data_IF_745169197855
#
_entry.id   IF_745169197855
#
_cell.length_a   1.000
_cell.length_b   1.000
_cell.length_c   1.000
_cell.angle_alpha   90.00
_cell.angle_beta   90.00
_cell.angle_gamma   90.00
#
_symmetry.space_group_name_H-M   'P 1'
#
loop_
_entity.id
_entity.type
_entity.pdbx_description
1 polymer ?
#
# COMPACT_ATOMS: atom_id res chain seq x y z
N UNK A 1 52.91 0.89 27.39
CA UNK A 1 51.89 1.68 26.91
C UNK A 1 51.02 0.38 26.42
N UNK A 2 49.56 0.75 26.81
CA UNK A 2 48.70 -0.25 25.86
C UNK A 2 48.03 0.69 24.86
N UNK A 3 47.91 -0.42 24.15
CA UNK A 3 47.41 0.16 22.14
C UNK A 3 46.27 0.63 21.90
N UNK A 4 46.45 1.20 21.29
CA UNK A 4 45.01 2.20 21.18
C UNK A 4 44.10 1.39 20.30
N UNK A 5 42.35 0.87 20.92
CA UNK A 5 41.49 0.20 21.04
C UNK A 5 40.98 0.54 19.67
N UNK A 6 40.92 -0.29 18.73
CA UNK A 6 40.49 -0.22 17.47
C UNK A 6 38.86 0.70 17.12
N UNK A 7 39.39 1.91 16.14
CA UNK A 7 37.58 2.58 16.50
C UNK A 7 37.01 1.59 15.80
N UNK A 8 36.65 0.39 14.87
CA UNK A 8 35.84 -0.32 14.52
C UNK A 8 35.12 -1.55 15.42
N UNK A 9 35.82 -1.56 17.14
CA UNK A 9 35.80 -2.26 17.63
C UNK A 9 34.33 -1.31 18.68
N UNK A 10 34.63 -0.03 18.45
CA UNK A 10 33.40 0.70 19.54
C UNK A 10 32.31 0.78 18.52
N UNK A 11 32.32 0.75 17.15
CA UNK A 11 30.99 0.73 16.06
C UNK A 11 29.85 -0.42 16.29
N UNK A 12 30.45 -1.93 16.97
CA UNK A 12 30.15 -2.55 16.95
C UNK A 12 29.68 -2.97 18.30
N UNK A 13 30.24 -2.15 19.11
CA UNK A 13 29.72 -2.06 20.89
C UNK A 13 28.22 -0.76 20.59
N UNK A 14 28.77 -0.35 20.14
CA UNK A 14 27.99 1.40 19.92
C UNK A 14 26.71 0.56 19.25
N UNK A 15 26.68 -0.43 18.24
CA UNK A 15 25.67 -0.93 18.01
C UNK A 15 24.68 -1.44 18.56
N UNK A 16 25.20 -2.42 19.15
CA UNK A 16 24.93 -3.45 20.55
C UNK A 16 24.12 -2.68 21.11
N UNK A 17 24.70 -1.47 21.88
CA UNK A 17 24.08 -0.56 22.95
C UNK A 17 23.03 0.05 22.79
N UNK A 18 22.56 0.60 21.20
CA UNK A 18 21.81 0.97 20.20
C UNK A 18 21.01 0.49 20.07
N UNK A 19 21.14 -1.14 19.76
CA UNK A 19 19.96 -2.15 19.39
C UNK A 19 18.31 -1.69 18.96
N UNK A 20 17.97 -1.37 20.37
CA UNK A 20 16.83 -1.60 20.27
C UNK A 20 15.74 -0.07 19.95
N UNK A 21 16.87 1.18 20.03
CA UNK A 21 16.79 2.36 19.26
C UNK A 21 16.56 2.10 17.53
N UNK A 22 17.57 1.92 17.05
CA UNK A 22 18.04 1.47 16.08
C UNK A 22 16.72 0.44 15.20
N UNK A 23 16.19 -0.55 15.31
CA UNK A 23 14.90 -1.41 15.58
C UNK A 23 14.29 -0.13 15.23
N UNK A 24 13.85 0.64 16.77
CA UNK A 24 12.44 1.78 16.55
C UNK A 24 12.56 2.50 15.70
N UNK A 25 13.89 3.01 14.86
CA UNK A 25 14.17 3.97 14.03
C UNK A 25 13.70 3.40 12.90
N UNK A 26 14.35 2.17 12.38
CA UNK A 26 14.24 1.76 11.01
C UNK A 26 12.69 1.45 11.16
N UNK A 27 11.80 0.83 12.35
CA UNK A 27 10.52 0.54 12.01
C UNK A 27 9.51 1.63 11.67
N UNK A 28 9.48 2.95 12.19
CA UNK A 28 9.24 3.93 11.88
C UNK A 28 8.94 4.23 10.39
N UNK A 29 9.60 3.68 9.33
CA UNK A 29 9.94 4.04 7.99
C UNK A 29 10.01 2.71 7.21
N UNK A 30 10.58 1.69 7.40
CA UNK A 30 10.05 0.38 6.83
C UNK A 30 9.00 -0.57 7.17
N UNK A 31 8.35 0.00 8.31
CA UNK A 31 7.54 -0.91 9.26
C UNK A 31 8.19 -1.68 10.22
N UNK A 32 7.53 -2.36 11.19
CA UNK A 32 8.26 -3.23 12.73
C UNK A 32 8.40 -4.65 12.21
N UNK A 33 7.61 -5.04 10.70
CA UNK A 33 7.92 -6.37 10.66
C UNK A 33 9.17 -6.64 9.50
N UNK A 34 10.03 -5.76 9.06
CA UNK A 34 10.94 -5.52 7.95
C UNK A 34 12.02 -4.85 8.92
N UNK A 35 11.82 -4.10 9.94
CA UNK A 35 12.97 -3.43 11.01
C UNK A 35 14.03 -4.04 11.36
N UNK A 36 13.66 -5.24 12.50
CA UNK A 36 14.52 -6.03 12.80
C UNK A 36 15.01 -7.06 11.49
N UNK A 37 14.66 -7.21 10.49
CA UNK A 37 15.59 -8.09 9.43
C UNK A 37 16.85 -7.12 9.17
N UNK A 38 16.17 -5.70 8.62
CA UNK A 38 16.81 -5.04 8.29
C UNK A 38 18.59 -4.51 9.10
N UNK A 39 17.95 -4.31 10.12
CA UNK A 39 18.80 -3.99 11.24
C UNK A 39 20.04 -5.28 11.48
N UNK A 40 19.04 -6.41 11.05
CA UNK A 40 20.41 -7.27 11.12
C UNK A 40 21.02 -8.05 10.23
N UNK A 41 20.83 -7.87 9.55
CA UNK A 41 21.56 -8.01 8.24
C UNK A 41 22.73 -6.58 7.85
N UNK A 42 22.25 -5.06 8.40
CA UNK A 42 23.12 -3.94 8.66
C UNK A 42 24.47 -4.47 9.83
N UNK A 43 23.91 -5.35 11.11
CA UNK A 43 24.95 -5.88 11.49
C UNK A 43 26.06 -6.93 11.03
N UNK A 44 25.75 -8.15 10.06
CA UNK A 44 26.09 -8.65 9.49
C UNK A 44 27.04 -7.95 8.71
N UNK A 45 26.54 -7.35 7.58
CA UNK A 45 27.44 -6.73 6.95
C UNK A 45 28.43 -5.74 7.65
N UNK A 46 28.41 -5.22 9.02
CA UNK A 46 29.34 -4.25 9.69
C UNK A 46 30.50 -5.49 10.11
N UNK A 47 29.98 -6.69 10.49
CA UNK A 47 30.72 -7.83 11.07
C UNK A 47 31.01 -8.57 10.38
N UNK A 48 31.06 -8.81 9.06
CA UNK A 48 32.06 -9.27 8.05
C UNK A 48 32.92 -8.10 7.73
N UNK A 49 32.57 -7.19 7.59
CA UNK A 49 33.70 -5.92 7.29
C UNK A 49 34.78 -5.51 8.06
N UNK A 50 34.57 -6.11 9.62
CA UNK A 50 35.33 -6.24 10.24
C UNK A 50 36.08 -7.29 10.18
N UNK A 51 35.46 -8.31 9.69
CA UNK A 51 36.63 -9.77 9.02
C UNK A 51 37.44 -9.40 8.40
N UNK A 52 37.61 -8.66 7.12
CA UNK A 52 38.24 -8.56 6.48
C UNK A 52 38.88 -7.47 6.49
N UNK A 53 38.92 -6.44 7.51
CA UNK A 53 39.71 -4.78 7.82
C UNK A 53 41.20 -5.51 8.38
N UNK A 54 41.58 -6.52 8.73
CA UNK A 54 42.61 -7.20 9.04
C UNK A 54 44.22 -6.20 8.05
N UNK A 55 44.19 -5.63 7.29
CA UNK A 55 45.09 -5.43 6.17
C UNK A 55 45.07 -3.93 5.85
N UNK A 56 44.50 -3.14 6.32
CA UNK A 56 43.84 -1.65 5.70
C UNK A 56 44.32 -0.84 6.85
N UNK A 57 45.00 0.43 6.52
CA UNK A 57 45.71 1.29 7.65
C UNK A 57 44.63 2.48 8.36
N UNK A 58 45.12 2.52 9.87
CA UNK A 58 44.02 3.33 11.03
C UNK A 58 43.65 4.65 10.35
N UNK A 59 42.25 4.57 10.19
CA UNK A 59 41.70 6.00 9.93
C UNK A 59 41.92 7.15 10.90
N UNK A 60 42.06 8.14 11.57
CA UNK A 60 42.09 8.65 12.21
C UNK A 60 41.05 8.96 13.17
N UNK A 61 40.95 8.80 14.64
CA UNK A 61 40.07 9.11 15.36
C UNK A 61 39.01 10.26 15.56
N UNK A 62 37.79 9.40 15.17
CA UNK A 62 36.58 9.99 15.17
C UNK A 62 36.09 10.02 16.92
N UNK A 63 35.28 10.92 17.14
CA UNK A 63 34.79 11.72 18.40
C UNK A 63 33.65 10.54 18.75
N UNK A 64 33.40 9.89 20.10
CA UNK A 64 32.25 9.16 20.32
C UNK A 64 30.91 9.02 19.93
N UNK A 65 30.43 10.80 19.85
CA UNK A 65 28.78 10.41 18.96
C UNK A 65 29.41 10.54 17.36
N UNK A 66 30.31 10.53 16.59
CA UNK A 66 30.16 10.30 14.99
C UNK A 66 30.00 9.21 15.03
N UNK A 67 30.10 7.99 15.43
CA UNK A 67 29.89 6.52 15.16
C UNK A 67 28.19 6.34 15.29
N UNK A 68 27.35 7.03 16.48
CA UNK A 68 26.39 6.74 16.33
C UNK A 68 25.51 7.57 15.22
N UNK A 69 26.14 8.89 15.17
CA UNK A 69 25.40 8.68 13.80
C UNK A 69 25.42 8.58 12.26
N UNK A 70 26.79 7.78 12.47
CA UNK A 70 27.36 7.30 11.49
C UNK A 70 26.30 5.80 11.25
N UNK A 71 25.75 5.36 12.21
CA UNK A 71 25.28 4.32 12.38
C UNK A 71 23.42 4.51 11.91
N UNK A 72 23.02 5.65 12.55
CA UNK A 72 21.77 6.08 11.73
C UNK A 72 21.72 6.57 10.67
N UNK A 73 22.52 7.05 9.87
CA UNK A 73 22.63 6.90 8.45
C UNK A 73 23.06 6.09 7.73
N UNK A 74 23.71 5.13 8.23
CA UNK A 74 23.44 3.86 7.50
C UNK A 74 22.19 3.26 7.30
N UNK A 75 21.68 2.85 8.58
CA UNK A 75 20.09 2.98 9.27
C UNK A 75 19.12 3.09 7.99
N UNK A 76 19.50 4.59 8.05
CA UNK A 76 18.99 5.64 7.09
C UNK A 76 18.27 5.04 5.45
N UNK A 77 19.93 4.64 5.22
CA UNK A 77 19.87 4.27 3.55
C UNK A 77 19.72 2.89 3.37
N UNK A 78 20.00 2.15 4.37
CA UNK A 78 19.47 0.52 4.34
C UNK A 78 17.77 0.58 4.07
N UNK A 79 17.00 1.50 4.96
CA UNK A 79 15.71 1.64 5.22
C UNK A 79 15.05 2.25 3.59
N UNK A 80 15.58 2.87 3.03
CA UNK A 80 15.27 3.95 1.90
C UNK A 80 15.55 2.73 0.60
N UNK A 81 16.93 2.00 0.89
CA UNK A 81 17.29 1.11 -0.60
C UNK A 81 16.08 -0.29 -0.27
N UNK A 82 15.72 -0.16 1.20
CA UNK A 82 14.78 -1.54 1.18
C UNK A 82 12.98 -0.55 0.73
N UNK A 83 13.09 0.33 0.61
CA UNK A 83 11.55 0.91 -0.07
C UNK A 83 11.67 1.33 -1.36
N UNK A 84 13.00 1.41 -2.06
CA UNK A 84 13.28 1.70 -3.32
C UNK A 84 13.25 0.29 -4.23
N UNK A 85 13.94 -0.55 -3.17
CA UNK A 85 13.86 -2.14 -3.97
C UNK A 85 12.36 -2.47 -3.95
N UNK A 86 11.63 -2.17 -2.91
CA UNK A 86 10.06 -2.70 -3.12
C UNK A 86 9.39 -1.67 -4.25
N UNK A 87 9.50 -0.74 -4.78
CA UNK A 87 9.63 0.39 -5.76
C UNK A 87 9.97 -0.49 -7.13
N UNK A 88 11.57 -0.65 -7.12
CA UNK A 88 12.36 -1.24 -8.43
C UNK A 88 11.38 -2.91 -8.58
N UNK A 89 10.44 -3.45 -7.69
CA UNK A 89 10.52 -4.74 -7.98
C UNK A 89 8.82 -4.93 -8.48
N UNK A 90 7.72 -3.81 -8.27
CA UNK A 90 6.82 -3.10 -8.46
C UNK A 90 7.51 -2.47 -9.97
N UNK A 91 8.62 -1.81 -10.44
CA UNK A 91 8.70 -1.11 -11.87
C UNK A 91 9.27 -2.09 -12.73
N UNK A 92 10.08 -3.32 -12.33
CA UNK A 92 10.45 -4.77 -13.26
C UNK A 92 9.55 -5.23 -14.17
N UNK A 93 8.26 -5.01 -13.45
CA UNK A 93 7.14 -5.64 -14.16
C UNK A 93 6.23 -4.93 -15.07
N UNK A 94 6.84 -3.43 -15.09
CA UNK A 94 6.37 -2.42 -15.85
C UNK A 94 6.89 -2.62 -17.33
N UNK A 95 8.49 -2.64 -17.19
CA UNK A 95 9.63 -1.96 -18.44
C UNK A 95 9.47 -3.70 -19.24
N UNK A 96 9.28 -4.56 -18.86
CA UNK A 96 9.36 -5.80 -20.18
C UNK A 96 8.56 -5.74 -21.08
N UNK A 97 7.63 -4.87 -20.65
CA UNK A 97 6.46 -5.30 -22.16
C UNK A 97 6.53 -3.98 -23.33
N UNK A 98 7.81 -3.21 -23.86
CA UNK A 98 8.02 -2.65 -24.39
C UNK A 98 9.61 -2.47 -25.27
N UNK A 99 9.57 -3.10 -26.33
CA UNK A 99 10.69 -2.97 -27.22
C UNK A 99 11.90 -4.16 -27.09
N UNK A 100 12.45 -5.32 -28.19
CA UNK A 100 13.80 -6.46 -27.54
C UNK A 100 14.61 -5.21 -28.04
N UNK A 101 15.26 -4.75 -26.76
CA UNK A 101 16.84 -4.94 -26.98
C UNK A 101 17.22 -4.75 -25.20
N UNK A 102 18.36 -5.03 -25.00
CA UNK A 102 18.92 -5.43 -23.75
C UNK A 102 19.33 -4.09 -23.06
N UNK A 103 18.72 -3.40 -22.09
CA UNK A 103 18.98 -1.47 -21.70
C UNK A 103 20.69 -1.84 -21.22
N UNK A 104 21.37 -1.10 -22.09
CA UNK A 104 22.48 -1.11 -20.82
C UNK A 104 22.55 0.25 -19.87
N UNK A 105 23.38 -0.21 -18.82
CA UNK A 105 23.05 1.05 -17.72
C UNK A 105 23.70 2.69 -17.66
N UNK A 106 22.62 3.26 -16.62
CA UNK A 106 22.76 4.62 -16.53
C UNK A 106 22.21 5.67 -17.53
N UNK A 107 20.67 5.92 -17.79
CA UNK A 107 20.39 7.25 -17.44
C UNK A 107 19.29 7.08 -16.99
N UNK A 108 18.46 8.09 -16.18
CA UNK A 108 16.83 8.41 -16.10
C UNK A 108 16.27 8.76 -17.14
N UNK A 109 14.78 8.29 -17.31
CA UNK A 109 14.44 9.05 -18.42
C UNK A 109 13.96 10.30 -18.24
N UNK A 110 13.86 11.23 -19.34
CA UNK A 110 14.12 12.53 -19.94
C UNK A 110 13.02 13.24 -19.45
N UNK A 111 11.63 12.29 -19.29
CA UNK A 111 10.55 12.51 -18.78
C UNK A 111 10.15 12.37 -16.98
N UNK A 112 10.58 11.69 -16.06
CA UNK A 112 11.09 11.39 -15.02
C UNK A 112 11.59 12.49 -14.56
N UNK A 113 13.04 13.01 -14.77
CA UNK A 113 13.82 14.15 -14.72
C UNK A 113 13.18 15.19 -14.34
N UNK A 114 12.62 15.54 -16.18
CA UNK A 114 11.51 16.85 -15.55
C UNK A 114 10.28 16.88 -14.63
N UNK A 115 9.71 15.46 -14.49
CA UNK A 115 8.72 15.17 -13.49
C UNK A 115 9.10 15.54 -11.90
N UNK A 116 10.09 14.85 -11.48
CA UNK A 116 10.95 15.50 -10.13
C UNK A 116 11.47 16.88 -10.08
N UNK A 117 12.11 17.20 -11.05
CA UNK A 117 12.70 18.72 -10.63
C UNK A 117 10.88 19.44 -11.10
N UNK A 118 10.08 19.53 -11.56
CA UNK A 118 8.62 19.96 -11.37
C UNK A 118 8.07 20.19 -10.10
N UNK A 119 7.76 19.19 -9.30
CA UNK A 119 7.65 18.38 -8.37
C UNK A 119 8.83 19.32 -7.05
N UNK A 120 10.24 19.08 -6.97
CA UNK A 120 10.97 20.14 -6.62
C UNK A 120 10.65 21.66 -6.44
N UNK A 121 10.80 21.74 -7.84
CA UNK A 121 10.43 23.44 -8.12
C UNK A 121 9.38 24.19 -7.27
N UNK A 122 7.69 23.20 -7.16
CA UNK A 122 6.93 23.43 -6.35
C UNK A 122 7.27 23.42 -4.93
N UNK A 123 7.63 22.32 -4.26
CA UNK A 123 8.21 21.82 -2.63
C UNK A 123 9.01 23.75 -2.86
N UNK A 124 10.07 23.78 -3.00
CA UNK A 124 10.68 24.83 -2.97
C UNK A 124 10.32 26.25 -3.27
N UNK A 125 9.28 26.40 -3.99
CA UNK A 125 8.45 27.59 -4.27
C UNK A 125 7.62 27.82 -2.97
N UNK A 126 7.03 26.93 -2.56
CA UNK A 126 5.88 26.61 -1.56
C UNK A 126 6.74 26.81 -0.23
N UNK A 127 8.10 26.51 0.41
CA UNK A 127 9.13 26.89 1.06
C UNK A 127 9.33 28.65 1.26
N UNK A 128 9.59 29.05 0.04
CA UNK A 128 10.36 30.42 -0.28
C UNK A 128 8.80 31.45 -0.14
N UNK A 129 7.46 31.04 -0.04
CA UNK A 129 6.12 31.53 0.52
C UNK A 129 6.34 31.86 1.76
N UNK A 130 6.74 30.80 2.72
CA UNK A 130 6.79 30.98 3.95
C UNK A 130 7.36 32.06 4.84
N UNK A 131 6.94 32.36 6.04
CA UNK A 131 7.49 33.20 6.47
C UNK A 131 9.07 32.61 7.04
N UNK A 132 10.03 33.55 7.30
CA UNK A 132 11.44 33.09 7.50
C UNK A 132 11.96 32.49 8.61
N UNK A 133 11.26 33.06 9.95
CA UNK A 133 11.29 32.38 10.80
C UNK A 133 10.72 30.44 10.78
N UNK A 134 9.59 30.67 10.28
CA UNK A 134 8.95 29.39 9.60
C UNK A 134 9.79 28.37 8.97
N UNK A 135 10.29 28.46 8.12
CA UNK A 135 10.88 28.25 7.15
C UNK A 135 12.53 27.78 7.69
N UNK A 136 13.15 28.25 8.52
CA UNK A 136 14.69 28.02 9.59
C UNK A 136 14.43 26.90 10.22
N UNK A 137 13.20 26.88 11.43
CA UNK A 137 12.53 26.29 12.05
C UNK A 137 11.94 24.99 11.46
N UNK A 138 11.38 24.91 10.21
CA UNK A 138 11.33 23.61 9.34
C UNK A 138 12.92 23.13 8.77
N UNK A 139 13.60 23.88 8.33
CA UNK A 139 14.47 23.21 7.68
C UNK A 139 15.23 22.26 8.45
N UNK A 140 15.67 23.50 10.29
CA UNK A 140 16.62 23.02 11.06
C UNK A 140 15.95 21.45 11.80
N UNK A 141 14.48 21.14 11.66
CA UNK A 141 13.72 20.05 12.23
C UNK A 141 14.10 19.10 11.42
N UNK A 142 13.78 19.44 10.39
CA UNK A 142 13.68 18.23 9.04
C UNK A 142 15.26 17.76 8.55
N UNK A 143 16.10 18.77 8.00
CA UNK A 143 17.06 18.86 7.35
C UNK A 143 18.88 18.47 8.85
N UNK A 144 18.38 18.99 9.35
CA UNK A 144 19.24 18.99 10.85
C UNK A 144 19.08 18.54 11.63
N UNK A 145 17.34 17.77 12.19
CA UNK A 145 17.26 16.88 12.98
C UNK A 145 17.47 17.53 14.61
N UNK A 146 17.52 19.00 14.30
CA UNK A 146 17.38 19.57 15.71
C UNK A 146 16.20 19.38 16.49
N UNK A 147 16.14 19.22 17.81
CA UNK A 147 14.85 18.85 18.57
C UNK A 147 13.95 19.89 18.71
N UNK A 148 12.63 19.75 18.88
CA UNK A 148 11.69 21.07 19.27
C UNK A 148 12.31 22.00 20.31
N UNK A 149 12.81 21.58 21.44
CA UNK A 149 13.37 22.43 22.75
C UNK A 149 14.42 23.03 22.30
N UNK A 150 15.55 22.52 21.26
CA UNK A 150 15.98 23.49 21.15
C UNK A 150 16.09 24.55 20.05
N UNK A 151 15.18 24.44 19.37
CA UNK A 151 14.48 25.24 18.31
C UNK A 151 13.33 26.21 18.75
N UNK A 152 13.29 25.87 19.89
CA UNK A 152 12.15 27.23 20.89
C UNK A 152 13.21 27.49 21.80
N UNK A 153 14.57 27.24 22.61
CA UNK A 153 16.02 28.25 22.54
C UNK A 153 16.24 28.88 21.68
N UNK A 154 16.69 28.55 20.66
CA UNK A 154 17.41 29.37 19.27
C UNK A 154 16.61 30.08 18.70
N UNK A 155 14.88 30.03 19.02
CA UNK A 155 14.54 31.16 18.57
C UNK A 155 13.84 32.18 19.49
N UNK A 156 13.41 31.93 20.81
CA UNK A 156 13.48 32.23 22.06
C UNK A 156 11.82 32.37 21.94
N UNK A 157 10.88 31.52 21.87
CA UNK A 157 10.25 31.05 21.38
C UNK A 157 9.38 29.80 22.22
N UNK A 158 8.55 29.80 22.62
CA UNK A 158 7.54 28.21 23.06
C UNK A 158 7.91 27.10 21.98
N UNK A 159 8.05 26.01 22.93
CA UNK A 159 7.99 24.64 22.19
C UNK A 159 6.52 24.54 21.07
N UNK A 160 5.37 25.00 22.16
CA UNK A 160 4.33 25.20 21.32
C UNK A 160 4.17 26.04 19.99
N UNK A 161 4.73 27.24 20.21
CA UNK A 161 5.02 27.71 18.84
C UNK A 161 5.80 27.02 17.87
N UNK A 162 7.27 26.29 18.54
CA UNK A 162 7.73 25.53 17.21
C UNK A 162 6.99 24.92 16.80
N UNK A 163 6.34 24.00 17.13
CA UNK A 163 5.21 23.12 17.05
C UNK A 163 4.18 23.44 15.88
N UNK A 164 3.64 24.82 16.12
CA UNK A 164 2.49 25.55 15.26
C UNK A 164 3.47 25.87 13.96
N UNK A 165 4.57 26.51 14.14
CA UNK A 165 5.56 26.65 12.77
C UNK A 165 5.94 25.35 11.90
N UNK A 166 5.68 24.30 12.56
CA UNK A 166 6.10 22.86 11.78
C UNK A 166 5.09 22.63 11.24
N UNK A 167 3.65 22.77 11.91
CA UNK A 167 2.57 21.88 11.23
C UNK A 167 1.91 23.02 10.10
N UNK A 168 2.57 24.27 10.04
CA UNK A 168 1.71 24.98 8.75
C UNK A 168 3.46 25.23 7.99
N UNK A 169 4.35 24.72 8.28
CA UNK A 169 4.91 24.12 7.07
C UNK A 169 5.06 23.23 6.40
N UNK A 170 4.17 21.86 6.99
CA UNK A 170 4.05 20.93 6.60
C UNK A 170 2.92 21.02 5.52
N UNK A 171 1.55 22.28 6.04
CA UNK A 171 0.22 21.95 5.48
C UNK A 171 1.00 22.71 4.07
N UNK A 172 1.74 23.82 3.78
CA UNK A 172 1.86 24.46 2.99
C UNK A 172 2.99 23.61 1.83
N UNK A 173 3.48 22.66 2.48
CA UNK A 173 4.03 21.82 1.47
C UNK A 173 3.69 20.32 0.72
N UNK A 174 1.94 20.15 1.54
CA UNK A 174 1.55 19.35 1.03
C UNK A 174 0.13 20.04 0.04
N UNK A 175 -0.04 21.09 0.39
CA UNK A 175 -1.00 22.11 -0.44
C UNK A 175 -0.19 22.08 -1.87
N UNK A 176 1.26 21.83 -1.44
CA UNK A 176 1.50 22.31 -2.98
C UNK A 176 2.23 20.68 -3.74
N UNK A 177 2.12 19.63 -3.11
CA UNK A 177 2.81 18.72 -3.46
C UNK A 177 0.92 17.80 -3.85
N UNK A 178 -0.07 18.32 -3.65
CA UNK A 178 -1.57 17.68 -4.02
C UNK A 178 -1.52 19.16 -5.44
N UNK A 179 -1.19 20.03 -5.45
CA UNK A 179 -1.69 20.74 -6.59
C UNK A 179 -0.71 19.92 -7.75
N UNK A 180 0.54 20.35 -7.54
CA UNK A 180 1.01 19.25 -8.21
C UNK A 180 0.69 17.99 -8.98
N UNK A 181 -0.16 16.42 -7.93
CA UNK A 181 -0.76 15.70 -8.38
C UNK A 181 -2.23 15.77 -9.09
N UNK A 182 -2.43 17.17 -9.20
CA UNK A 182 -3.46 17.29 -10.35
C UNK A 182 -4.70 17.19 -9.28
N UNK A 183 -5.11 17.31 -7.96
CA UNK A 183 -5.81 17.74 -7.00
C UNK A 183 -6.38 18.77 -7.28
N UNK A 184 -7.84 19.09 -7.93
CA UNK A 184 -8.58 20.57 -7.72
C UNK A 184 -9.19 20.45 -6.76
N UNK A 185 -8.89 20.96 -4.73
CA UNK A 185 -10.11 21.13 -4.18
C UNK A 185 -9.64 22.28 -3.34
N UNK A 186 -9.61 23.62 -3.78
CA UNK A 186 -8.96 24.75 -3.06
C UNK A 186 -9.30 24.84 -1.50
N UNK A 187 -8.48 24.79 -0.80
CA UNK A 187 -8.97 25.21 0.75
C UNK A 187 -9.62 26.49 0.69
N UNK A 188 -10.59 26.74 1.43
CA UNK A 188 -11.61 28.33 1.83
C UNK A 188 -10.62 29.03 2.49
N UNK A 189 -10.09 30.28 2.40
CA UNK A 189 -9.66 31.02 3.77
C UNK A 189 -10.08 31.45 4.79
N UNK A 190 -9.29 30.97 5.96
CA UNK A 190 -9.84 31.17 7.04
C UNK A 190 -9.84 33.32 7.48
N UNK A 191 -10.40 33.88 7.20
CA UNK A 191 -9.64 35.36 7.69
C UNK A 191 -10.97 35.98 8.30
N UNK A 192 -10.67 36.26 9.55
CA UNK A 192 -11.96 37.27 10.45
C UNK A 192 -11.75 36.86 11.60
N UNK A 193 -11.57 35.96 12.03
CA UNK A 193 -11.57 35.63 13.63
C UNK A 193 -11.49 36.47 14.76
N UNK A 194 -11.73 37.75 14.61
CA UNK A 194 -11.69 39.19 15.71
C UNK A 194 -12.33 40.04 16.11
N UNK A 195 -13.63 40.15 15.16
CA UNK A 195 -15.21 40.50 15.97
C UNK A 195 -16.27 39.71 15.98
N UNK A 196 -16.12 38.34 16.55
CA UNK A 196 -17.23 37.24 16.63
C UNK A 196 -16.95 37.75 18.09
N UNK A 197 -16.30 37.16 18.83
CA UNK A 197 -15.63 36.61 20.51
C UNK A 197 -16.89 37.44 21.68
N UNK A 198 -17.86 38.51 21.32
CA UNK A 198 -18.61 39.10 21.88
C UNK A 198 -20.07 38.75 21.90
N UNK A 199 -20.32 37.66 21.04
CA UNK A 199 -21.78 37.52 21.15
C UNK A 199 -22.06 35.99 21.07
N UNK A 200 -21.00 35.46 21.53
CA UNK A 200 -21.08 33.72 21.71
C UNK A 200 -20.64 33.36 23.72
N UNK A 201 -20.37 34.28 24.01
CA UNK A 201 -20.58 34.20 25.63
C UNK A 201 -22.31 34.43 25.91
N UNK A 202 -23.09 34.33 25.60
CA UNK A 202 -24.66 34.71 25.78
C UNK A 202 -25.43 33.05 25.45
N UNK A 203 -25.07 31.97 24.41
CA UNK A 203 -25.66 31.01 24.66
C UNK A 203 -24.68 29.90 24.96
N UNK A 204 -23.68 29.74 26.23
CA UNK A 204 -23.38 29.02 27.10
C UNK A 204 -24.46 28.35 27.75
N UNK A 205 -25.62 28.91 27.97
CA UNK A 205 -26.66 28.50 29.29
C UNK A 205 -27.68 27.92 28.47
N UNK A 206 -27.54 26.94 27.75
CA UNK A 206 -28.62 26.10 27.03
C UNK A 206 -28.05 25.20 26.65
N UNK A 207 -27.52 24.07 26.92
CA UNK A 207 -28.33 22.59 26.10
C UNK A 207 -28.17 21.87 25.06
N UNK A 208 -26.80 22.62 24.36
CA UNK A 208 -26.85 22.08 23.24
C UNK A 208 -25.26 21.07 22.64
N UNK A 209 -24.78 21.44 24.32
CA UNK A 209 -23.75 20.50 23.77
C UNK A 209 -22.87 19.63 24.86
N UNK A 210 -23.97 18.90 25.13
CA UNK A 210 -23.34 17.73 26.24
C UNK A 210 -22.10 16.83 25.61
N UNK A 211 -21.09 16.38 26.67
CA UNK A 211 -19.81 16.03 26.21
C UNK A 211 -20.16 14.33 25.32
N UNK A 212 -21.13 13.87 26.33
CA UNK A 212 -21.81 12.66 25.71
C UNK A 212 -22.21 13.02 23.93
N UNK A 213 -22.32 14.04 23.53
CA UNK A 213 -23.31 14.55 22.44
C UNK A 213 -22.01 14.61 21.30
N UNK A 214 -20.94 15.25 21.48
CA UNK A 214 -19.45 15.19 21.28
C UNK A 214 -18.90 13.88 20.74
N UNK A 215 -18.89 13.18 21.81
CA UNK A 215 -18.26 11.71 21.98
C UNK A 215 -18.92 10.93 20.94
N UNK A 216 -21.03 11.03 20.86
CA UNK A 216 -21.66 10.54 20.42
C UNK A 216 -21.39 10.95 18.74
N UNK A 217 -20.83 12.67 18.04
CA UNK A 217 -20.26 12.51 16.88
C UNK A 217 -19.33 11.99 16.49
N UNK A 218 -18.74 12.37 17.43
CA UNK A 218 -17.14 11.78 17.36
C UNK A 218 -16.84 9.81 16.43
N UNK A 219 -17.64 9.38 17.42
CA UNK A 219 -17.62 7.82 16.81
C UNK A 219 -18.36 7.88 15.16
N UNK A 220 -19.47 8.20 15.20
CA UNK A 220 -19.73 8.36 13.43
C UNK A 220 -19.04 9.29 12.64
N UNK A 221 -17.66 9.89 13.15
CA UNK A 221 -16.54 10.63 11.76
C UNK A 221 -15.91 9.74 11.48
N UNK A 222 -15.70 9.00 10.58
CA UNK A 222 -14.62 7.70 9.83
C UNK A 222 -12.83 9.21 10.29
N UNK A 223 -12.13 8.55 10.95
CA UNK A 223 -10.53 9.01 11.71
C UNK A 223 -9.59 8.78 10.34
N UNK A 224 -10.19 7.46 9.59
CA UNK A 224 -9.20 7.43 7.96
C UNK A 224 -9.97 6.94 6.73
N UNK A 225 -10.39 7.62 6.24
CA UNK A 225 -10.76 7.19 4.88
C UNK A 225 -9.95 7.46 3.68
N UNK A 226 -9.87 6.23 2.46
CA UNK A 226 -9.13 6.30 1.30
C UNK A 226 -10.12 5.43 0.21
N UNK A 227 -10.22 5.94 -0.64
CA UNK A 227 -10.99 5.18 -2.14
C UNK A 227 -9.47 4.48 -2.85
N UNK A 228 -10.12 3.24 -2.79
CA UNK A 228 -8.72 2.50 -4.25
C UNK A 228 -9.40 2.04 -5.25
N UNK A 229 -8.74 2.16 -6.27
CA UNK A 229 -8.87 1.60 -7.87
C UNK A 229 -7.40 1.04 -8.33
N UNK A 230 -7.82 -0.14 -9.28
CA UNK A 230 -6.83 -0.51 -9.99
C UNK A 230 -7.15 -0.95 -11.51
N UNK A 231 -5.96 -0.38 -12.05
CA UNK A 231 -6.12 -0.50 -13.43
C UNK A 231 -6.02 -1.76 -13.90
N UNK A 232 -6.34 -2.33 -15.25
CA UNK A 232 -6.10 -3.77 -15.98
C UNK A 232 -4.78 -4.23 -16.04
N UNK A 233 -4.64 -5.36 -15.03
CA UNK A 233 -3.05 -5.39 -15.11
C UNK A 233 -2.76 -5.12 -13.86
N UNK A 234 -2.98 -4.41 -13.18
CA UNK A 234 -2.14 -3.58 -12.37
C UNK A 234 -2.21 -4.07 -10.72
N UNK A 235 -1.71 -4.44 -9.70
CA UNK A 235 -2.29 -4.61 -8.73
C UNK A 235 -1.41 -3.56 -7.48
N UNK A 236 -1.99 -3.13 -6.43
CA UNK A 236 -2.19 -2.27 -5.55
C UNK A 236 -1.43 -2.60 -4.28
N UNK A 237 -0.93 -2.44 -3.25
CA UNK A 237 -0.86 -2.61 -2.43
C UNK A 237 -0.89 -1.78 -1.48
N UNK A 238 -1.52 -1.43 -0.78
CA UNK A 238 -2.04 -0.50 0.36
C UNK A 238 -1.90 -0.88 2.05
N UNK A 239 -1.19 -0.08 2.49
CA UNK A 239 -0.91 0.00 4.01
C UNK A 239 -1.67 0.50 4.82
N UNK A 240 -2.65 0.50 6.34
CA UNK A 240 -3.59 0.81 6.47
C UNK A 240 -2.99 1.12 7.98
N UNK A 241 -3.57 2.37 8.25
CA UNK A 241 -3.25 3.04 9.41
C UNK A 241 -2.88 1.87 10.91
N UNK A 242 -4.03 1.12 11.04
CA UNK A 242 -4.10 -0.05 11.96
C UNK A 242 -2.92 -1.19 12.10
N UNK A 243 -2.16 -0.90 10.95
CA UNK A 243 -0.73 -1.80 10.61
C UNK A 243 -1.14 -2.77 9.90
N UNK A 244 -2.62 -3.15 9.53
CA UNK A 244 -2.33 -4.09 8.47
C UNK A 244 -2.42 -3.78 7.37
N UNK A 245 -2.45 -4.38 6.03
CA UNK A 245 -2.50 -4.26 4.71
C UNK A 245 -3.79 -4.83 3.62
N UNK A 246 -3.48 -3.84 2.87
CA UNK A 246 -4.97 -4.34 1.68
C UNK A 246 -3.79 -4.34 0.71
N UNK A 247 -3.82 -5.81 0.05
CA UNK A 247 -3.71 -5.88 -1.92
C UNK A 247 -5.14 -5.60 -2.43
N UNK A 248 -4.99 -4.97 -3.53
CA UNK A 248 -6.00 -5.08 -4.38
C UNK A 248 -6.05 -5.44 -5.75
N UNK A 249 -6.81 -6.52 -6.16
CA UNK A 249 -6.58 -7.01 -7.37
C UNK A 249 -6.16 -6.72 -8.64
N UNK A 250 -6.20 -6.34 -10.18
CA UNK A 250 -6.15 -6.05 -11.19
C UNK A 250 -7.98 -6.03 -11.24
N UNK A 251 -8.17 -4.64 -12.03
CA UNK A 251 -9.51 -4.14 -12.42
C UNK A 251 -10.83 -4.24 -10.94
N UNK A 252 -9.96 -3.86 -9.52
CA UNK A 252 -10.63 -4.45 -8.31
C UNK A 252 -11.09 -2.63 -7.86
N UNK A 253 -12.33 -2.03 -6.98
CA UNK A 253 -12.10 -1.56 -6.18
C UNK A 253 -13.09 -1.49 -4.84
N UNK A 254 -12.13 -0.62 -4.01
CA UNK A 254 -12.41 -0.80 -2.61
C UNK A 254 -12.19 0.55 -1.71
N UNK A 255 -13.63 0.68 -0.87
CA UNK A 255 -13.38 1.96 -0.06
C UNK A 255 -12.85 1.49 1.29
N UNK A 256 -12.02 2.17 2.30
CA UNK A 256 -11.99 1.88 3.44
C UNK A 256 -12.06 2.69 4.23
N UNK A 257 -13.20 2.74 5.24
CA UNK A 257 -13.58 3.44 6.66
C UNK A 257 -12.87 2.93 7.73
N UNK A 258 -12.25 3.90 8.58
CA UNK A 258 -11.47 3.43 9.53
C UNK A 258 -12.84 4.63 10.83
N UNK A 259 -13.37 3.79 12.24
CA UNK A 259 -14.27 4.59 13.11
C UNK A 259 -13.57 4.24 13.78
N UNK A 260 -13.80 4.85 15.45
CA UNK A 260 -13.04 4.50 16.41
C UNK A 260 -13.47 3.83 17.38
N UNK A 261 -14.80 2.09 16.95
CA UNK A 261 -14.88 1.37 17.55
C UNK A 261 -15.09 -0.06 16.18
N UNK A 262 -14.66 0.79 14.97
CA UNK A 262 -14.33 -0.80 13.81
C UNK A 262 -13.71 0.25 12.75
N UNK A 263 -13.36 -1.11 12.28
CA UNK A 263 -12.71 -1.16 10.80
C UNK A 263 -13.20 -1.28 9.61
N UNK A 264 -13.53 -0.94 8.76
CA UNK A 264 -14.91 -1.59 7.71
C UNK A 264 -13.69 -0.95 6.30
N UNK A 265 -14.38 -2.10 5.75
CA UNK A 265 -13.81 -2.36 4.16
C UNK A 265 -15.41 -2.08 2.98
N UNK A 266 -15.20 -1.79 2.29
CA UNK A 266 -16.15 -2.44 0.99
C UNK A 266 -15.65 -2.61 -0.14
N UNK A 267 -15.78 -3.72 -0.84
CA UNK A 267 -15.61 -4.26 -1.94
C UNK A 267 -16.25 -4.32 -2.64
N UNK A 268 -16.43 -2.80 -3.55
CA UNK A 268 -17.28 -2.46 -5.06
C UNK A 268 -16.64 -3.59 -6.49
N UNK A 269 -15.75 -4.17 -6.35
CA UNK A 269 -15.32 -4.49 -7.53
C UNK A 269 -13.52 -5.72 -7.24
N UNK A 270 -13.90 -6.49 -7.89
CA UNK A 270 -12.72 -7.43 -7.87
C UNK A 270 -12.28 -8.33 -6.73
N UNK A 271 -11.47 -8.19 -6.32
CA UNK A 271 -10.89 -9.01 -5.50
C UNK A 271 -9.45 -8.21 -5.21
N UNK A 272 -9.78 -8.40 -3.49
CA UNK A 272 -8.61 -8.06 -2.14
C UNK A 272 -8.67 -9.03 -1.43
N UNK A 273 -7.15 -8.91 -1.18
CA UNK A 273 -6.24 -10.03 -0.29
C UNK A 273 -6.11 -9.10 1.51
N UNK A 274 -6.26 -9.29 2.44
CA UNK A 274 -6.24 -8.84 3.69
C UNK A 274 -5.51 -8.96 4.54
N UNK A 275 -4.14 -8.21 4.73
CA UNK A 275 -3.56 -9.37 6.46
C UNK A 275 -3.73 -8.04 7.39
N UNK A 276 -4.32 -8.53 8.04
CA UNK A 276 -5.32 -7.73 9.46
C UNK A 276 -4.64 -7.90 10.72
N UNK A 277 -3.65 -6.87 10.94
CA UNK A 277 -3.11 -6.73 12.29
C UNK A 277 -4.00 -7.09 13.80
N UNK A 278 -3.86 -7.77 14.67
CA UNK A 278 -4.90 -7.92 15.70
C UNK A 278 -5.03 -7.29 16.53
N UNK A 279 -6.57 -7.06 16.36
CA UNK A 279 -6.84 -6.28 17.46
C UNK A 279 -8.53 -6.50 17.83
N UNK A 280 -8.51 -6.72 19.22
CA UNK A 280 -9.88 -7.19 19.53
C UNK A 280 -11.01 -6.19 20.21
N UNK A 281 -10.59 -5.15 20.10
CA UNK A 281 -11.73 -4.04 20.60
C UNK A 281 -12.10 -3.53 19.37
N UNK A 282 -11.42 -3.20 18.30
CA UNK A 282 -11.93 -3.02 17.23
C UNK A 282 -11.61 -3.98 15.91
N UNK A 283 -13.07 -4.58 15.67
CA UNK A 283 -13.52 -5.79 14.69
C UNK A 283 -13.04 -5.18 13.10
N UNK A 284 -12.60 -5.77 12.92
CA UNK A 284 -12.18 -5.79 11.07
C UNK A 284 -13.22 -6.25 10.15
N UNK A 285 -14.06 -5.51 9.07
CA UNK A 285 -15.39 -5.77 8.40
C UNK A 285 -14.98 -5.15 7.37
N UNK A 286 -15.18 -6.70 6.53
CA UNK A 286 -15.26 -6.18 4.85
C UNK A 286 -16.90 -6.51 4.54
N UNK A 287 -17.58 -5.67 3.81
CA UNK A 287 -18.51 -5.88 3.19
C UNK A 287 -18.74 -5.94 1.25
N UNK A 288 -19.05 -7.11 0.62
CA UNK A 288 -18.68 -7.09 -0.26
C UNK A 288 -20.13 -7.72 -0.63
N UNK A 289 -21.23 -7.23 -1.50
CA UNK A 289 -23.11 -7.24 -2.06
C UNK A 289 -23.67 -6.91 -0.70
N UNK A 290 -24.10 -8.12 -0.49
CA UNK A 290 -24.72 -8.87 0.77
C UNK A 290 -24.20 -9.55 1.93
N UNK A 291 -22.71 -9.62 1.43
CA UNK A 291 -22.08 -10.33 2.90
C UNK A 291 -21.11 -9.57 3.63
N UNK A 292 -20.82 -10.28 5.00
CA UNK A 292 -20.41 -9.34 5.70
C UNK A 292 -19.00 -10.71 6.29
N UNK A 293 -17.76 -9.67 6.08
CA UNK A 293 -16.97 -11.01 6.82
C UNK A 293 -16.10 -9.79 7.73
N UNK A 294 -16.05 -10.70 8.84
CA UNK A 294 -15.73 -9.85 10.39
C UNK A 294 -14.23 -10.97 10.92
N UNK A 295 -13.44 -10.17 11.00
CA UNK A 295 -12.13 -10.83 11.71
C UNK A 295 -11.74 -10.14 12.78
N UNK A 296 -10.48 -10.56 13.43
CA UNK A 296 -10.14 -10.15 14.81
C UNK A 296 -8.41 -9.82 14.47
N UNK A 297 -7.47 -10.45 13.37
CA UNK A 297 -6.59 -10.85 13.09
C UNK A 297 -6.17 -11.98 12.34
N UNK A 298 -6.26 -11.73 10.95
CA UNK A 298 -6.27 -12.79 9.87
C UNK A 298 -5.86 -12.40 8.49
N UNK A 299 -5.36 -13.32 7.94
CA UNK A 299 -4.92 -13.42 6.34
C UNK A 299 -6.35 -14.15 5.57
N UNK A 300 -6.73 -13.22 4.65
CA UNK A 300 -7.77 -14.03 3.81
C UNK A 300 -7.88 -13.10 2.78
N UNK A 301 -8.72 -13.82 1.61
CA UNK A 301 -9.09 -13.34 0.28
C UNK A 301 -10.90 -12.84 0.25
N UNK A 302 -10.79 -11.58 -0.15
CA UNK A 302 -12.88 -11.83 -1.03
C UNK A 302 -12.54 -11.33 -1.66
N UNK A 303 -13.44 -12.05 -2.63
CA UNK A 303 -13.75 -11.82 -4.03
C UNK A 303 -14.80 -11.48 -4.57
N UNK A 304 -15.38 -10.83 -5.43
CA UNK A 304 -16.89 -10.26 -5.72
C UNK A 304 -16.48 -10.43 -7.14
N UNK A 305 -17.45 -11.64 -7.37
CA UNK A 305 -17.87 -12.10 -8.71
C UNK A 305 -18.87 -11.71 -9.27
N UNK A 306 -19.50 -12.04 -10.66
CA UNK A 306 -21.00 -11.06 -10.85
C UNK A 306 -22.04 -11.65 -9.92
N UNK A 307 -22.22 -13.02 -9.84
CA UNK A 307 -23.68 -13.72 -8.90
C UNK A 307 -22.32 -13.96 -8.12
N UNK A 308 -21.44 -13.79 -6.74
CA UNK A 308 -21.06 -14.56 -6.08
C UNK A 308 -20.30 -13.80 -5.38
N UNK A 309 -19.96 -13.87 -3.51
CA UNK A 309 -18.87 -13.51 -3.15
C UNK A 309 -18.06 -14.88 -2.56
N UNK A 310 -16.52 -15.50 -3.04
CA UNK A 310 -16.43 -15.94 -2.70
C UNK A 310 -15.12 -15.43 -1.39
N UNK A 311 -14.88 -16.33 -0.25
CA UNK A 311 -14.12 -15.98 0.56
C UNK A 311 -12.95 -17.10 1.35
N UNK A 312 -11.80 -16.32 1.13
CA UNK A 312 -11.33 -17.90 1.49
C UNK A 312 -9.93 -17.67 1.96
N UNK A 313 -9.45 -18.45 3.48
CA UNK A 313 -9.11 -17.89 4.35
C UNK A 313 -7.02 -18.41 4.54
N UNK A 314 -6.70 -17.47 4.47
CA UNK A 314 -4.95 -18.21 4.38
C UNK A 314 -4.18 -18.62 6.00
N UNK A 315 -4.48 -17.66 6.84
CA UNK A 315 -4.25 -17.70 8.32
C UNK A 315 -5.31 -17.27 9.48
N UNK A 316 -5.86 -17.88 10.23
CA UNK A 316 -6.63 -17.21 11.45
C UNK A 316 -7.84 -18.34 11.22
N UNK A 317 -8.62 -17.20 11.72
CA UNK A 317 -10.18 -17.71 11.88
C UNK A 317 -11.33 -16.50 11.19
N UNK A 318 -11.93 -16.89 10.15
CA UNK A 318 -12.91 -15.96 9.80
C UNK A 318 -14.86 -15.88 10.05
N UNK A 319 -15.18 -15.47 10.57
CA UNK A 319 -16.50 -14.88 10.30
C UNK A 319 -17.52 -14.43 9.26
N UNK A 320 -18.03 -15.33 8.74
CA UNK A 320 -18.88 -14.52 7.23
C UNK A 320 -20.30 -14.72 7.43
N UNK A 321 -20.59 -13.95 7.31
CA UNK A 321 -22.46 -13.67 7.71
C UNK A 321 -23.11 -13.39 5.66
N UNK A 322 -23.95 -13.72 5.46
CA UNK A 322 -24.51 -13.75 4.19
C UNK A 322 -25.47 -13.35 4.28
N UNK A 323 -26.16 -13.02 3.14
CA UNK A 323 -27.53 -11.98 2.89
C UNK A 323 -28.52 -12.63 3.43
N UNK A 324 -28.72 -14.05 3.73
CA UNK A 324 -29.55 -14.46 4.65
C UNK A 324 -29.68 -14.36 6.42
N UNK A 325 -28.65 -13.90 6.88
CA UNK A 325 -28.33 -13.40 8.22
C UNK A 325 -27.45 -14.76 8.60
N UNK A 326 -27.30 -15.99 7.88
CA UNK A 326 -26.58 -17.21 8.18
C UNK A 326 -24.99 -16.92 8.20
N UNK A 327 -24.93 -17.43 9.28
CA UNK A 327 -23.22 -17.57 9.98
C UNK A 327 -22.27 -19.17 9.36
N UNK A 328 -21.56 -18.79 9.13
CA UNK A 328 -20.50 -19.35 8.51
C UNK A 328 -19.02 -19.33 9.37
N UNK A 329 -18.29 -19.89 9.32
CA UNK A 329 -16.65 -19.72 10.39
C UNK A 329 -15.90 -20.47 9.28
N UNK A 330 -14.95 -19.83 9.10
CA UNK A 330 -14.11 -19.97 7.94
C UNK A 330 -12.42 -20.33 8.79
N UNK A 331 -11.42 -21.59 9.33
CA UNK A 331 -10.01 -21.54 9.42
C UNK A 331 -9.09 -21.40 7.86
N UNK A 332 -8.15 -21.26 8.66
CA UNK A 332 -6.98 -21.55 7.31
C UNK A 332 -7.30 -22.61 6.55
N UNK A 333 -6.53 -22.24 5.30
CA UNK A 333 -6.66 -23.71 4.42
C UNK A 333 -8.57 -23.60 3.96
N UNK A 334 -9.38 -22.86 4.32
CA UNK A 334 -10.18 -22.67 3.70
C UNK A 334 -11.46 -21.82 2.89
N UNK A 335 -12.39 -22.15 2.38
CA UNK A 335 -12.46 -21.39 1.39
C UNK A 335 -14.67 -21.56 1.49
N UNK A 336 -15.03 -20.57 1.17
CA UNK A 336 -16.49 -20.56 1.22
C UNK A 336 -17.05 -19.43 -0.42
N UNK A 337 -17.66 -19.86 -0.71
CA UNK A 337 -18.71 -19.37 -2.24
C UNK A 337 -20.15 -19.45 -2.00
N UNK A 338 -20.42 -17.87 -1.88
CA UNK A 338 -22.09 -17.83 -1.62
C UNK A 338 -22.37 -17.19 -3.05
N UNK A 339 -23.67 -18.04 -3.82
CA UNK A 339 -24.17 -17.60 -4.71
C UNK A 339 -25.28 -18.24 -4.59
N UNK A 340 -26.42 -17.33 -5.50
CA UNK A 340 -27.76 -17.37 -5.05
C UNK A 340 -28.24 -18.47 -5.69
N UNK A 341 -29.16 -18.78 -5.00
CA UNK A 341 -29.81 -20.91 -5.37
C UNK A 341 -28.64 -21.69 -4.87
N UNK A 342 -27.38 -21.54 -4.65
CA UNK A 342 -26.57 -22.29 -4.05
C UNK A 342 -26.50 -22.93 -2.80
N UNK A 343 -26.57 -23.93 -2.33
CA UNK A 343 -26.11 -24.42 -0.94
C UNK A 343 -24.68 -23.69 -0.28
N UNK A 344 -24.19 -23.24 0.63
CA UNK A 344 -22.98 -22.51 0.62
C UNK A 344 -22.40 -23.61 1.88
N UNK A 345 -21.21 -24.26 0.69
CA UNK A 345 -20.48 -25.23 1.23
C UNK A 345 -19.01 -25.16 1.23
N UNK A 346 -18.60 -24.87 2.41
CA UNK A 346 -17.06 -24.67 2.79
C UNK A 346 -16.25 -25.76 2.24
N UNK A 347 -15.10 -25.61 1.66
CA UNK A 347 -14.30 -26.44 0.87
C UNK A 347 -12.63 -25.70 1.33
N UNK A 348 -11.98 -27.05 0.72
CA UNK A 348 -10.71 -26.49 1.09
C UNK A 348 -9.79 -26.18 -0.15
N UNK A 349 -8.63 -25.63 0.25
CA UNK A 349 -7.99 -24.59 -1.09
C UNK A 349 -6.77 -25.03 -0.80
N UNK A 350 -6.28 -24.99 -2.26
CA UNK A 350 -4.57 -25.22 -1.86
C UNK A 350 -3.45 -23.95 -1.54
N UNK A 351 -4.24 -23.01 -2.43
CA UNK A 351 -3.63 -21.63 -2.13
C UNK A 351 -4.70 -20.95 -2.21
N UNK A 352 -4.72 -19.58 -1.47
CA UNK A 352 -5.58 -18.28 -1.17
C UNK A 352 -4.58 -16.81 -1.62
N UNK A 353 -5.40 -16.28 -2.76
CA UNK A 353 -5.07 -15.23 -3.37
C UNK A 353 -3.53 -15.33 -4.38
N UNK A 354 -3.48 -16.41 -5.29
CA UNK A 354 -2.35 -17.06 -5.99
C UNK A 354 -2.05 -15.84 -6.93
N UNK A 355 -2.81 -14.74 -7.41
CA UNK A 355 -2.65 -13.91 -8.38
C UNK A 355 -1.42 -12.94 -7.92
N UNK A 356 -1.63 -12.57 -6.31
CA UNK A 356 -0.46 -12.30 -5.70
C UNK A 356 1.12 -12.28 -6.34
N UNK A 357 1.33 -13.38 -6.44
CA UNK A 357 2.46 -14.31 -6.99
C UNK A 357 2.23 -14.12 -8.63
N UNK A 358 1.28 -13.59 -9.32
CA UNK A 358 1.41 -14.04 -10.48
C UNK A 358 0.89 -15.20 -11.08
N UNK A 359 0.12 -16.22 -10.47
CA UNK A 359 -0.83 -17.36 -10.66
C UNK A 359 -2.36 -16.76 -10.85
N UNK A 360 -2.76 -17.65 -11.62
CA UNK A 360 -4.22 -17.90 -11.51
C UNK A 360 -4.62 -19.98 -11.75
N UNK A 361 -5.08 -19.78 -10.74
CA UNK A 361 -5.57 -21.41 -10.60
C UNK A 361 -6.78 -21.42 -10.46
N UNK A 362 -7.37 -22.81 -11.28
CA UNK A 362 -8.81 -22.98 -12.10
C UNK A 362 -8.82 -24.78 -11.58
N UNK A 363 -9.99 -24.43 -10.85
CA UNK A 363 -10.38 -26.35 -10.43
C UNK A 363 -11.83 -26.28 -10.85
N UNK A 364 -11.67 -26.99 -12.19
CA UNK A 364 -12.86 -27.15 -12.71
C UNK A 364 -14.26 -26.01 -13.19
N UNK A 365 -13.60 -24.89 -13.24
CA UNK A 365 -13.86 -23.81 -13.11
C UNK A 365 -14.72 -23.63 -14.44
N UNK A 366 -15.69 -22.81 -14.83
CA UNK A 366 -16.00 -22.63 -16.16
C UNK A 366 -15.46 -21.87 -16.93
N UNK A 367 -14.94 -22.16 -18.63
CA UNK A 367 -14.51 -21.35 -19.12
C UNK A 367 -14.70 -19.71 -19.12
N UNK A 368 -16.12 -19.71 -18.98
CA UNK A 368 -16.39 -18.52 -19.65
C UNK A 368 -15.80 -17.42 -17.94
N UNK A 369 -15.85 -18.22 -16.52
CA UNK A 369 -15.32 -17.86 -15.48
C UNK A 369 -13.86 -17.61 -15.53
N UNK A 370 -12.99 -18.38 -16.64
CA UNK A 370 -11.82 -18.51 -16.39
C UNK A 370 -11.39 -17.60 -17.42
N UNK A 371 -12.41 -16.44 -18.77
CA UNK A 371 -11.88 -15.83 -19.57
C UNK A 371 -12.43 -14.50 -19.21
N UNK A 372 -13.37 -14.21 -17.88
CA UNK A 372 -13.49 -13.00 -16.88
C UNK A 372 -12.23 -12.75 -16.09
N UNK A 373 -11.35 -14.03 -15.38
CA UNK A 373 -10.38 -13.76 -14.35
C UNK A 373 -9.19 -13.05 -15.22
N UNK A 374 -9.10 -13.74 -16.48
CA UNK A 374 -7.74 -13.71 -17.69
C UNK A 374 -7.88 -12.06 -17.95
N UNK A 375 -9.55 -11.69 -18.53
CA UNK A 375 -9.55 -10.43 -18.99
C UNK A 375 -9.38 -9.25 -18.16
N UNK A 376 -9.12 -9.58 -16.76
CA UNK A 376 -8.62 -8.49 -15.33
C UNK A 376 -7.39 -7.80 -15.86
N UNK A 377 -6.71 -8.98 -16.57
CA UNK A 377 -4.81 -8.79 -16.83
C UNK A 377 -4.44 -8.73 -18.30
N UNK A 378 -5.81 -8.87 -19.23
CA UNK A 378 -5.40 -8.63 -20.83
C UNK A 378 -5.80 -7.11 -21.16
N UNK A 379 -4.88 -6.39 -22.00
CA UNK A 379 -5.54 -5.56 -22.57
C UNK A 379 -6.44 -5.78 -23.70
N UNK A 380 -6.59 -6.96 -24.00
CA UNK A 380 -7.18 -7.29 -25.49
C UNK A 380 -8.57 -7.76 -24.99
N UNK A 381 -10.26 -7.09 -25.08
CA UNK A 381 -11.23 -7.71 -24.97
C UNK A 381 -10.84 -9.53 -25.17
N UNK A 382 -11.80 -10.26 -23.98
CA UNK A 382 -11.99 -11.75 -24.32
C UNK A 382 -13.55 -12.24 -24.80
N UNK A 383 -14.18 -12.48 -25.37
CA UNK A 383 -15.31 -12.71 -25.26
C UNK A 383 -15.41 -14.40 -25.78
N UNK A 384 -16.38 -15.34 -24.77
CA UNK A 384 -16.48 -16.60 -24.68
C UNK A 384 -18.25 -16.54 -25.46
N UNK A 385 -18.21 -17.36 -26.45
CA UNK A 385 -19.48 -17.91 -26.98
C UNK A 385 -20.32 -18.56 -26.13
N UNK A 386 -21.46 -18.79 -25.90
CA UNK A 386 -22.65 -19.65 -24.83
C UNK A 386 -22.21 -20.99 -24.83
N UNK A 387 -22.06 -21.25 -26.12
CA UNK A 387 -21.67 -22.99 -26.53
C UNK A 387 -19.99 -23.63 -25.95
N UNK A 388 -19.30 -22.58 -25.89
CA UNK A 388 -17.99 -23.02 -25.07
C UNK A 388 -18.01 -22.59 -23.80
N UNK A 389 -19.08 -21.62 -23.02
CA UNK A 389 -18.84 -20.77 -21.90
C UNK A 389 -18.85 -21.86 -20.58
N UNK A 390 -19.76 -22.93 -20.20
CA UNK A 390 -19.69 -24.33 -19.47
C UNK A 390 -18.54 -25.12 -19.57
N UNK A 391 -17.19 -24.76 -20.43
CA UNK A 391 -15.94 -26.06 -20.62
C UNK A 391 -15.45 -26.21 -19.15
N UNK A 392 -15.13 -27.03 -18.93
CA UNK A 392 -14.62 -26.99 -17.55
C UNK A 392 -12.97 -26.70 -17.66
N UNK A 393 -12.18 -25.74 -17.24
CA UNK A 393 -11.08 -25.65 -17.01
C UNK A 393 -10.51 -25.96 -15.47
N UNK A 394 -9.45 -27.05 -16.23
CA UNK A 394 -8.60 -27.20 -15.11
C UNK A 394 -7.15 -26.82 -15.13
N UNK A 395 -6.29 -26.42 -14.33
CA UNK A 395 -5.63 -26.01 -14.17
C UNK A 395 -4.75 -24.88 -13.69
N UNK A 396 -3.44 -24.57 -13.76
CA UNK A 396 -2.60 -23.33 -13.11
C UNK A 396 -1.81 -22.58 -14.10
N UNK A 397 -2.21 -21.40 -14.39
CA UNK A 397 -1.71 -19.96 -15.45
C UNK A 397 -0.53 -19.19 -14.71
N UNK A 398 0.15 -18.55 -15.19
CA UNK A 398 0.91 -17.83 -14.95
C UNK A 398 0.35 -16.32 -15.67
N UNK A 399 -0.02 -15.05 -15.09
CA UNK A 399 -1.10 -13.77 -15.64
C UNK A 399 0.02 -13.30 -16.57
N UNK A 400 1.50 -13.53 -16.67
CA UNK A 400 2.58 -13.03 -18.09
C UNK A 400 2.32 -13.65 -18.79
N UNK A 401 1.71 -15.32 -18.74
CA UNK A 401 1.79 -15.60 -19.86
C UNK A 401 0.29 -16.26 -20.48
N UNK A 402 -0.75 -15.40 -19.90
CA UNK A 402 -2.19 -15.82 -20.23
C UNK A 402 -1.94 -15.48 -21.33
N UNK A 403 -1.48 -14.65 -22.23
CA UNK A 403 -2.09 -14.88 -24.14
C UNK A 403 -1.75 -15.82 -24.86
N UNK A 404 -0.62 -16.47 -24.23
CA UNK A 404 0.36 -17.79 -24.86
C UNK A 404 -0.57 -18.85 -24.63
N UNK A 405 -1.15 -18.93 -23.25
CA UNK A 405 -2.25 -19.90 -22.65
C UNK A 405 -3.48 -20.09 -23.48
N UNK A 406 -4.20 -18.78 -24.08
CA UNK A 406 -5.28 -18.63 -24.35
C UNK A 406 -4.80 -19.28 -25.85
N UNK A 407 -3.98 -19.13 -26.57
CA UNK A 407 -3.36 -19.49 -28.01
C UNK A 407 -3.53 -21.07 -28.04
N UNK A 408 -3.17 -22.03 -26.76
CA UNK A 408 -3.01 -23.13 -26.28
C UNK A 408 -4.60 -23.85 -25.80
N UNK A 409 -5.03 -23.38 -25.90
CA UNK A 409 -6.45 -23.94 -25.50
C UNK A 409 -7.02 -24.32 -26.52
N UNK A 410 -7.41 -24.50 -27.68
CA UNK A 410 -7.62 -25.14 -28.76
C UNK A 410 -7.00 -26.47 -28.65
N UNK A 411 -5.94 -26.71 -28.21
CA UNK A 411 -5.38 -27.85 -28.15
C UNK A 411 -5.36 -29.26 -26.74
N UNK A 412 -5.95 -28.27 -26.00
CA UNK A 412 -6.40 -28.82 -24.42
C UNK A 412 -7.96 -28.92 -24.44
N UNK A 413 -8.96 -28.04 -24.63
CA UNK A 413 -10.33 -28.14 -25.06
C UNK A 413 -11.10 -27.84 -26.29
N UNK A 414 -11.84 -28.57 -27.03
CA UNK A 414 -12.57 -28.30 -27.93
C UNK A 414 -12.87 -26.86 -28.23
N UNK A 415 -12.26 -26.22 -28.37
CA UNK A 415 -12.97 -24.95 -28.78
C UNK A 415 -11.78 -24.07 -29.63
N UNK A 416 -12.28 -23.10 -30.55
CA UNK A 416 -11.35 -22.50 -31.66
C UNK A 416 -11.36 -21.29 -30.99
N UNK A 417 -10.18 -20.54 -30.79
CA UNK A 417 -9.88 -18.67 -30.73
C UNK A 417 -10.04 -18.25 -32.31
N UNK A 418 -10.29 -17.12 -32.27
CA UNK A 418 -10.31 -16.26 -33.76
C UNK A 418 -9.91 -15.21 -32.73
N UNK A 419 -9.56 -14.10 -33.34
CA UNK A 419 -9.06 -12.60 -33.33
C UNK A 419 -10.16 -12.06 -34.16
N UNK A 420 -11.10 -11.44 -33.72
CA UNK A 420 -12.19 -10.42 -34.59
C UNK A 420 -12.03 -8.82 -33.91
N UNK A 421 -11.77 -8.61 -35.45
CA UNK A 421 -11.49 -7.18 -35.82
C UNK A 421 -12.49 -6.08 -35.64
N UNK A 422 -12.84 -5.34 -34.36
CA UNK A 422 -13.61 -4.55 -33.95
C UNK A 422 -13.83 -3.16 -34.56
N UNK A 423 -14.27 -2.82 -35.69
CA UNK A 423 -14.20 -1.44 -36.13
C UNK A 423 -15.21 -0.57 -35.14
N UNK A 424 -14.56 0.47 -34.64
CA UNK A 424 -15.08 1.03 -33.52
C UNK A 424 -16.07 2.52 -35.08
N UNK A 425 -17.06 2.55 -34.63
CA UNK A 425 -17.82 3.47 -34.89
C UNK A 425 -17.64 4.68 -35.07
N UNK A 426 -17.12 5.43 -33.33
CA UNK A 426 -16.69 6.33 -33.63
C UNK A 426 -15.19 6.10 -32.87
N UNK A 427 -13.87 6.88 -33.96
CA UNK A 427 -12.49 6.82 -33.26
C UNK A 427 -11.41 6.61 -33.54
N UNK A 428 -10.11 6.84 -34.27
CA UNK A 428 -8.96 5.97 -34.35
C UNK A 428 -8.74 5.11 -33.51
N UNK A 429 -8.92 3.52 -33.91
CA UNK A 429 -8.46 2.36 -32.88
C UNK A 429 -9.25 0.91 -33.39
N UNK A 430 -8.40 0.29 -33.62
CA UNK A 430 -9.03 -0.89 -34.19
C UNK A 430 -9.05 -2.17 -33.02
N UNK A 431 -10.02 -2.44 -32.41
CA UNK A 431 -10.01 -3.03 -31.30
C UNK A 431 -10.19 -4.30 -31.89
N UNK A 432 -8.45 -4.95 -31.19
CA UNK A 432 -9.11 -6.69 -31.93
C UNK A 432 -9.46 -7.69 -30.33
N UNK A 433 -10.58 -8.33 -30.24
CA UNK A 433 -11.53 -8.93 -29.92
C UNK A 433 -10.64 -10.55 -29.84
N UNK A 434 -10.65 -11.40 -28.90
CA UNK A 434 -10.41 -12.63 -28.66
C UNK A 434 -11.67 -13.09 -28.36
N UNK A 435 -11.74 -14.18 -29.64
CA UNK A 435 -13.72 -14.45 -29.50
C UNK A 435 -13.50 -15.96 -29.15
N UNK A 436 -13.95 -16.81 -28.65
CA UNK A 436 -13.32 -18.06 -28.45
C UNK A 436 -15.19 -19.05 -28.15
N UNK A 437 -14.92 -20.05 -29.61
CA UNK A 437 -16.20 -20.48 -29.61
C UNK A 437 -15.87 -21.88 -29.75
N UNK A 438 -16.98 -22.90 -29.41
CA UNK A 438 -16.99 -24.40 -29.32
C UNK A 438 -16.47 -24.79 -30.73
N UNK A 439 -15.35 -25.53 -30.87
CA UNK A 439 -14.97 -26.45 -32.00
C UNK A 439 -16.08 -27.70 -32.64
N UNK A 440 -16.92 -27.23 -33.38
CA UNK A 440 -17.85 -28.63 -33.88
C UNK A 440 -16.89 -29.88 -34.39
#
# INVERSE_FOLDING_TARGET
MPAPASSSSSLLSTFQDSYHELVRFVARRAGPQAARDLVHDAWIRLAERQRGESDAPAAPDSPPGASRAYLYAVMENIAIDHLRHGQRTAERFDTCARDGEPPSPLSPDVADTHSYRQALAGVEGALAQLPARCRDIFLADRIEGASHAELAERHGVSVKTVEREVMRAMDSVEASLRRWRGDTAAPAPRTGRRRALSTLLGMAGLGVGSPAMWLAWRQWMPQYQVRLATATGRLLNQPLPDGSSLTLDAASRAEVDFYATRRQVRLLAGSAFFAVARDTERPFVVQAADVQVTVLGTRFEVALEDDAVLVAVDAGRVQVRDGSGARHELGAGQMLRLAPGQTAAVQTVAAVAAWREGWLDFQNTPLAEVARRLERYSLQPLRVEPDAAALPVLGRVRIAAAQGWLRMLPRTLPVSVQEEVQEKEQGPGTGRTLVIRRRS
#
